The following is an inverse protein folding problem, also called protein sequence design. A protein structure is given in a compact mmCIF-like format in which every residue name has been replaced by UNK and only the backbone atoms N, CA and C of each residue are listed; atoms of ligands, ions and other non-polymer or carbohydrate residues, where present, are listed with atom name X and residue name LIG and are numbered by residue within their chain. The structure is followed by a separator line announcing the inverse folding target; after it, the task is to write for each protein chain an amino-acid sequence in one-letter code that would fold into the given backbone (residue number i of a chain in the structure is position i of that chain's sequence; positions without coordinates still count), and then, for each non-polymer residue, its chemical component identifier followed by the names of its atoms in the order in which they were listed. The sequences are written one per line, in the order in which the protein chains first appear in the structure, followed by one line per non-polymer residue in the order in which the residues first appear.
data_IF_905420862769
#
_entry.id   IF_905420862769
#
_cell.length_a   1.000
_cell.length_b   1.000
_cell.length_c   1.000
_cell.angle_alpha   90.00
_cell.angle_beta   90.00
_cell.angle_gamma   90.00
#
_symmetry.space_group_name_H-M   'P 1'
#
loop_
_entity.id
_entity.type
_entity.pdbx_description
1 polymer ?
#
# COMPACT_ATOMS: atom_id res chain seq x y z
N UNK A 1 -14.61 -8.80 -14.92
CA UNK A 1 -14.76 -10.54 -14.72
C UNK A 1 -13.92 -10.94 -12.90
N UNK A 2 -14.66 -11.64 -12.80
CA UNK A 2 -14.26 -12.38 -11.01
C UNK A 2 -13.16 -13.44 -11.68
N UNK A 3 -11.82 -13.04 -11.09
CA UNK A 3 -10.30 -13.70 -11.32
C UNK A 3 -10.30 -14.68 -9.95
N UNK A 4 -9.91 -15.60 -10.02
CA UNK A 4 -8.63 -16.34 -9.05
C UNK A 4 -7.43 -16.44 -9.04
N UNK A 5 -6.78 -15.63 -8.11
CA UNK A 5 -5.55 -16.02 -7.84
C UNK A 5 -4.98 -17.27 -7.67
N UNK A 6 -3.52 -17.48 -8.46
CA UNK A 6 -2.98 -18.80 -8.41
C UNK A 6 -1.30 -18.43 -8.26
N UNK A 7 -1.26 -19.19 -7.36
CA UNK A 7 0.44 -19.35 -6.62
C UNK A 7 0.38 -21.45 -7.12
N UNK A 8 1.67 -21.34 -7.50
CA UNK A 8 2.89 -22.53 -7.54
C UNK A 8 2.50 -23.01 -6.30
N UNK A 9 3.64 -24.57 -6.37
CA UNK A 9 3.71 -25.11 -5.12
C UNK A 9 4.94 -24.30 -4.23
N UNK A 10 5.66 -23.26 -4.80
CA UNK A 10 7.19 -22.35 -3.78
C UNK A 10 6.31 -21.17 -3.51
N UNK A 11 5.08 -20.93 -3.98
CA UNK A 11 4.26 -19.80 -3.52
C UNK A 11 4.51 -18.56 -4.22
N UNK A 12 5.07 -19.15 -5.40
CA UNK A 12 5.17 -18.01 -6.34
C UNK A 12 4.00 -17.86 -7.38
N UNK A 13 3.81 -16.44 -7.43
CA UNK A 13 2.46 -15.91 -8.11
C UNK A 13 2.32 -16.45 -9.63
N UNK A 14 1.47 -16.89 -10.27
CA UNK A 14 1.05 -17.25 -11.86
C UNK A 14 -0.15 -16.36 -12.08
N UNK A 15 -0.31 -16.81 -13.50
CA UNK A 15 -1.88 -15.88 -14.29
C UNK A 15 -2.78 -15.97 -13.12
N UNK A 16 -3.48 -15.45 -13.11
CA UNK A 16 -5.00 -15.74 -12.77
C UNK A 16 -5.93 -16.69 -13.48
N UNK A 17 -6.82 -17.51 -12.80
CA UNK A 17 -7.69 -17.90 -14.01
C UNK A 17 -8.86 -17.78 -13.68
N UNK A 18 -9.71 -18.65 -14.45
CA UNK A 18 -10.85 -18.34 -13.90
C UNK A 18 -12.06 -19.04 -12.79
N UNK A 19 -13.06 -18.62 -12.29
CA UNK A 19 -13.50 -19.43 -11.14
C UNK A 19 -14.20 -20.97 -11.34
N UNK A 20 -14.00 -21.24 -12.68
CA UNK A 20 -14.61 -22.50 -13.49
C UNK A 20 -13.45 -23.53 -13.13
N UNK A 21 -12.10 -22.76 -14.06
CA UNK A 21 -10.48 -23.72 -13.91
C UNK A 21 -10.49 -24.06 -12.30
N UNK A 22 -10.51 -22.87 -11.62
CA UNK A 22 -10.32 -23.13 -10.14
C UNK A 22 -11.36 -24.15 -9.24
N UNK A 23 -12.41 -24.10 -9.40
CA UNK A 23 -13.18 -25.49 -8.94
C UNK A 23 -12.64 -26.41 -9.34
N UNK A 24 -12.36 -27.28 -11.01
CA UNK A 24 -11.74 -28.07 -10.92
C UNK A 24 -10.61 -28.56 -10.40
N UNK A 25 -9.85 -27.84 -10.67
CA UNK A 25 -8.50 -27.98 -9.86
C UNK A 25 -8.63 -28.35 -8.22
N UNK A 26 -9.78 -27.48 -7.68
CA UNK A 26 -10.18 -27.69 -6.01
C UNK A 26 -10.30 -29.13 -6.23
N UNK A 27 -11.51 -29.10 -7.01
CA UNK A 27 -12.48 -30.80 -7.24
C UNK A 27 -11.17 -32.09 -7.01
N UNK A 28 -10.55 -31.89 -8.27
CA UNK A 28 -9.46 -32.70 -8.75
C UNK A 28 -8.56 -32.59 -7.65
N UNK A 29 -8.50 -31.95 -6.33
CA UNK A 29 -7.67 -32.16 -5.25
C UNK A 29 -5.78 -31.61 -5.73
N UNK A 30 -6.02 -30.85 -7.01
CA UNK A 30 -4.66 -30.71 -7.72
C UNK A 30 -4.39 -29.19 -6.78
N UNK A 31 -5.03 -28.33 -6.39
CA UNK A 31 -5.22 -27.24 -5.77
C UNK A 31 -5.85 -26.97 -4.09
N UNK A 32 -5.02 -26.00 -3.51
CA UNK A 32 -5.33 -25.75 -1.99
C UNK A 32 -5.96 -24.55 -2.13
N UNK A 33 -6.91 -24.27 -1.08
CA UNK A 33 -7.14 -22.23 -1.27
C UNK A 33 -6.13 -21.98 0.05
N UNK A 34 -5.83 -20.45 -0.03
CA UNK A 34 -4.52 -20.25 0.85
C UNK A 34 -5.23 -19.31 1.30
N UNK A 35 -5.92 -18.25 0.68
CA UNK A 35 -6.63 -16.94 0.96
C UNK A 35 -8.17 -17.00 0.24
N UNK A 36 -8.89 -16.45 1.28
CA UNK A 36 -10.14 -16.57 0.57
C UNK A 36 -10.47 -14.82 0.39
N UNK A 37 -9.89 -14.05 0.92
CA UNK A 37 -10.04 -12.46 -0.18
C UNK A 37 -8.41 -11.67 -0.17
N UNK A 38 -8.29 -11.46 -1.34
CA UNK A 38 -8.71 -12.17 -2.37
C UNK A 38 -8.65 -13.19 -2.76
N UNK A 39 -9.79 -14.50 -3.37
CA UNK A 39 -9.58 -15.60 -3.32
C UNK A 39 -8.47 -16.44 -4.00
N UNK A 40 -8.03 -16.89 -3.53
CA UNK A 40 -6.05 -17.21 -3.85
C UNK A 40 -5.99 -18.73 -3.65
N UNK A 41 -5.57 -19.44 -4.64
CA UNK A 41 -5.39 -20.81 -4.10
C UNK A 41 -4.02 -21.34 -5.08
N UNK A 42 -3.15 -21.84 -4.27
CA UNK A 42 -2.03 -22.52 -4.72
C UNK A 42 -2.59 -24.42 -5.28
N UNK A 43 -1.33 -24.33 -6.26
CA UNK A 43 -1.23 -25.42 -7.27
C UNK A 43 -0.54 -26.55 -6.35
N UNK A 44 -0.69 -27.78 -6.13
CA UNK A 44 0.32 -29.01 -5.37
C UNK A 44 1.01 -29.35 -6.21
N UNK A 45 1.20 -28.76 -7.88
CA UNK A 45 1.87 -29.58 -8.70
C UNK A 45 2.36 -28.52 -9.90
N UNK A 46 3.60 -28.34 -10.42
CA UNK A 46 4.13 -27.77 -11.74
C UNK A 46 4.01 -26.61 -10.50
N UNK A 47 5.71 -25.71 -11.36
CA UNK A 47 6.27 -24.82 -10.65
C UNK A 47 6.23 -23.22 -11.56
N UNK A 48 6.04 -24.26 -13.49
CA UNK A 48 6.44 -23.08 -14.26
C UNK A 48 4.86 -22.58 -14.87
N UNK A 49 4.74 -21.69 -15.38
CA UNK A 49 3.51 -21.39 -16.31
C UNK A 49 3.63 -20.41 -16.94
N UNK A 50 2.87 -20.07 -18.10
CA UNK A 50 3.01 -19.13 -19.40
C UNK A 50 2.61 -17.55 -18.23
N UNK A 51 3.35 -16.95 -17.84
CA UNK A 51 3.21 -15.24 -17.93
C UNK A 51 3.24 -14.04 -19.02
N UNK A 52 2.10 -13.10 -18.62
CA UNK A 52 1.82 -12.20 -19.44
C UNK A 52 2.33 -11.30 -18.40
N UNK A 53 3.34 -10.25 -19.16
CA UNK A 53 3.74 -8.65 -18.59
C UNK A 53 2.47 -8.09 -18.46
N UNK A 54 2.78 -8.29 -16.36
CA UNK A 54 1.77 -7.26 -15.91
C UNK A 54 1.89 -5.91 -15.22
N UNK A 55 1.67 -5.13 -15.66
CA UNK A 55 1.90 -2.98 -15.16
C UNK A 55 1.20 -3.40 -14.08
N UNK A 56 1.77 -2.86 -13.10
CA UNK A 56 1.05 -2.34 -11.91
C UNK A 56 0.94 -0.72 -11.34
N UNK A 57 0.24 -0.34 -11.56
CA UNK A 57 -0.36 1.63 -11.93
C UNK A 57 -0.43 1.41 -10.22
N UNK A 58 -0.19 2.53 -9.39
CA UNK A 58 0.06 3.40 -8.17
C UNK A 58 -0.61 4.26 -8.40
N UNK A 59 -1.81 4.80 -8.14
CA UNK A 59 -2.38 6.67 -7.58
C UNK A 59 -1.35 6.59 -6.24
N UNK A 60 -1.32 7.53 -5.82
CA UNK A 60 -0.29 7.57 -4.79
C UNK A 60 -0.57 9.00 -3.72
N UNK A 61 -2.19 8.85 -3.40
CA UNK A 61 -2.98 9.74 -2.96
C UNK A 61 -2.80 9.53 -1.33
N UNK A 62 -2.99 10.84 -0.50
CA UNK A 62 -2.59 10.97 0.48
C UNK A 62 -3.72 10.40 1.57
N UNK A 63 -4.75 10.54 0.81
CA UNK A 63 -6.21 9.97 1.56
C UNK A 63 -6.76 8.51 1.10
N UNK A 64 -6.81 8.25 -0.21
CA UNK A 64 -7.06 7.29 -1.12
C UNK A 64 -5.74 6.76 -1.53
N UNK A 65 -5.66 5.70 -1.92
CA UNK A 65 -4.54 4.96 -2.91
C UNK A 65 -4.90 4.03 -3.96
N UNK A 66 -4.81 4.70 -5.24
CA UNK A 66 -5.25 3.77 -6.09
C UNK A 66 -4.85 2.94 -6.67
N UNK A 67 -5.01 1.48 -6.61
CA UNK A 67 -4.27 0.34 -7.44
C UNK A 67 -5.04 -0.63 -8.50
N UNK A 68 -4.43 -0.21 -9.71
CA UNK A 68 -4.42 -1.05 -10.44
C UNK A 68 -3.44 -2.07 -11.57
N UNK A 69 -3.97 -3.40 -11.61
CA UNK A 69 -2.81 -3.90 -12.42
C UNK A 69 -3.60 -4.92 -13.63
N UNK A 70 -2.90 -4.42 -14.99
CA UNK A 70 -3.38 -4.87 -15.90
C UNK A 70 -2.22 -5.34 -16.71
N UNK A 71 -2.75 -6.17 -17.57
CA UNK A 71 -2.06 -6.42 -19.26
C UNK A 71 -2.68 -5.76 -20.17
N UNK A 72 -1.93 -6.07 -21.34
CA UNK A 72 -2.62 -5.39 -22.94
C UNK A 72 -3.89 -4.85 -22.71
N UNK A 73 -4.23 -6.04 -22.77
CA UNK A 73 -5.92 -6.50 -22.92
C UNK A 73 -6.87 -6.44 -21.52
N UNK A 74 -6.73 -6.67 -20.65
CA UNK A 74 -7.41 -6.37 -19.43
C UNK A 74 -6.96 -6.20 -17.67
N UNK A 75 -7.69 -5.56 -17.27
CA UNK A 75 -7.68 -5.33 -15.88
C UNK A 75 -7.84 -6.58 -14.93
N UNK A 76 -6.61 -7.20 -14.15
CA UNK A 76 -6.55 -8.49 -13.10
C UNK A 76 -7.22 -7.76 -11.84
N UNK A 77 -6.39 -6.38 -11.48
CA UNK A 77 -6.62 -6.47 -10.33
C UNK A 77 -7.22 -5.10 -9.76
N UNK A 78 -8.14 -4.36 -8.85
CA UNK A 78 -8.38 -3.04 -8.77
C UNK A 78 -8.66 -3.06 -7.63
N UNK A 79 -8.36 -2.18 -6.83
CA UNK A 79 -8.31 -1.88 -5.55
C UNK A 79 -8.23 -0.27 -4.89
N UNK A 80 -9.09 0.17 -4.21
CA UNK A 80 -9.03 1.47 -3.78
C UNK A 80 -8.40 1.49 -2.22
N UNK A 81 -7.59 1.66 -1.38
CA UNK A 81 -7.63 1.88 -0.46
C UNK A 81 -7.08 3.22 0.40
N UNK A 82 -7.96 3.02 1.45
CA UNK A 82 -7.83 4.20 2.60
C UNK A 82 -6.82 4.17 3.65
N UNK A 83 -5.60 4.76 3.58
CA UNK A 83 -4.31 4.84 4.22
C UNK A 83 -5.28 5.71 5.83
N UNK A 84 -4.13 5.14 6.71
CA UNK A 84 -4.48 5.57 8.10
C UNK A 84 -4.61 7.16 8.23
N UNK A 85 -5.65 7.68 8.61
CA UNK A 85 -6.04 9.06 9.09
C UNK A 85 -5.80 9.54 10.30
N UNK A 86 -6.07 8.97 11.10
CA UNK A 86 -6.51 8.93 12.39
C UNK A 86 -5.56 9.36 13.19
N UNK A 87 -3.80 9.53 12.48
CA UNK A 87 -2.65 9.92 13.48
C UNK A 87 -2.80 11.62 13.79
N UNK A 88 -2.89 12.14 12.80
CA UNK A 88 -2.68 13.54 13.67
C UNK A 88 -3.88 13.96 14.74
N UNK A 89 -5.11 13.17 14.79
CA UNK A 89 -5.96 12.69 16.15
C UNK A 89 -5.26 12.74 17.55
N UNK A 90 -4.74 11.25 17.28
CA UNK A 90 -3.96 10.56 18.05
C UNK A 90 -2.52 11.48 18.17
N UNK A 91 -2.30 12.28 17.67
CA UNK A 91 -0.90 13.02 18.18
C UNK A 91 -1.67 14.03 19.03
N UNK A 92 -2.56 14.68 18.46
CA UNK A 92 -3.39 15.94 19.32
C UNK A 92 -3.77 15.25 20.78
N UNK A 93 -4.57 14.17 21.19
CA UNK A 93 -4.87 13.43 22.23
C UNK A 93 -3.37 13.84 23.19
N UNK A 94 -2.19 12.87 22.49
CA UNK A 94 -1.14 12.55 23.11
C UNK A 94 -0.36 13.82 23.69
N UNK A 95 -0.63 14.83 23.34
CA UNK A 95 -0.58 16.35 23.67
C UNK A 95 -1.42 17.00 24.64
N UNK A 96 -2.41 16.78 24.78
CA UNK A 96 -3.66 17.15 25.52
C UNK A 96 -2.98 16.22 26.57
N UNK A 97 -2.97 15.09 26.68
CA UNK A 97 -2.49 13.85 27.98
C UNK A 97 -0.82 14.52 28.63
N UNK A 98 0.10 14.60 27.87
CA UNK A 98 1.00 15.47 28.10
C UNK A 98 1.13 16.63 29.14
N UNK A 99 0.10 17.50 28.51
CA UNK A 99 0.26 19.04 29.38
C UNK A 99 -0.95 19.11 30.09
N UNK A 100 -1.29 18.04 30.18
CA UNK A 100 -2.44 17.51 31.46
C UNK A 100 -1.28 16.67 32.86
N UNK A 101 -0.47 16.16 32.56
CA UNK A 101 0.49 15.79 33.50
C UNK A 101 1.20 16.17 34.13
N UNK A 102 2.15 17.74 32.61
CA UNK A 102 2.93 18.27 33.22
C UNK A 102 2.19 19.66 34.35
N UNK A 103 0.81 19.84 34.14
CA UNK A 103 -0.26 20.39 34.70
C UNK A 103 -0.26 20.08 36.93
N UNK A 104 -0.37 18.45 36.38
CA UNK A 104 -0.32 17.75 38.22
C UNK A 104 0.76 18.29 39.06
N UNK A 105 0.81 18.86 40.21
CA UNK A 105 1.47 18.99 40.88
C UNK A 105 2.57 18.29 41.46
N UNK A 106 2.79 16.95 41.03
CA UNK A 106 3.15 15.90 41.27
C UNK A 106 4.51 15.27 41.12
N UNK A 107 4.80 15.88 40.02
CA UNK A 107 6.92 15.99 39.69
C UNK A 107 6.54 16.69 38.09
N UNK A 108 7.14 17.71 38.09
CA UNK A 108 7.64 18.37 37.23
C UNK A 108 9.17 18.28 36.74
N UNK A 109 9.32 17.94 35.34
CA UNK A 109 10.29 17.43 34.81
C UNK A 109 10.51 18.81 33.57
N UNK A 110 11.70 18.89 33.36
CA UNK A 110 11.85 20.27 32.52
C UNK A 110 11.50 19.65 30.67
N UNK A 111 11.23 20.68 30.18
CA UNK A 111 10.55 20.18 29.05
C UNK A 111 12.36 19.63 27.83
N UNK A 112 11.88 19.03 27.10
CA UNK A 112 13.33 18.11 26.25
C UNK A 112 13.26 19.00 25.22
N UNK A 113 13.18 20.33 24.64
CA UNK A 113 13.34 20.88 23.51
C UNK A 113 14.11 20.60 22.02
N UNK A 114 14.99 20.35 23.11
CA UNK A 114 16.60 20.30 22.05
C UNK A 114 17.23 18.80 21.62
N UNK A 115 16.78 17.52 22.14
CA UNK A 115 16.58 16.45 21.59
C UNK A 115 16.68 15.89 20.18
N UNK A 116 16.08 16.16 19.37
CA UNK A 116 15.38 15.99 18.23
C UNK A 116 15.66 16.88 17.22
N UNK A 117 16.39 17.84 17.34
CA UNK A 117 16.83 19.25 16.36
C UNK A 117 18.24 18.45 15.82
N UNK A 118 19.04 18.52 16.49
CA UNK A 118 20.50 17.93 16.34
C UNK A 118 20.46 16.42 16.12
N UNK A 119 19.69 15.53 16.21
CA UNK A 119 19.44 14.14 15.80
C UNK A 119 18.87 13.75 14.60
N UNK A 120 18.73 14.27 13.95
CA UNK A 120 18.06 14.51 12.86
C UNK A 120 19.71 14.29 11.57
N UNK A 121 19.46 13.10 10.99
CA UNK A 121 20.53 12.28 10.31
C UNK A 121 19.63 13.17 8.94
N UNK A 122 20.97 12.94 7.72
CA UNK A 122 20.71 13.48 6.29
C UNK A 122 19.82 12.13 6.20
N UNK A 123 18.35 12.55 5.16
CA UNK A 123 17.86 12.31 4.66
C UNK A 123 16.29 11.76 6.05
N UNK A 124 16.38 12.48 7.01
CA UNK A 124 15.47 12.19 8.11
C UNK A 124 13.92 12.47 7.57
N UNK A 125 13.26 11.73 7.56
CA UNK A 125 11.57 11.71 7.68
C UNK A 125 10.97 12.02 8.90
N UNK A 126 9.96 12.77 8.76
CA UNK A 126 9.07 12.53 10.15
C UNK A 126 8.25 11.31 10.06
N UNK A 127 7.99 10.58 11.07
CA UNK A 127 7.69 9.15 11.57
C UNK A 127 6.11 9.30 10.54
N UNK A 128 5.16 10.22 10.15
CA UNK A 128 3.99 10.30 9.98
C UNK A 128 4.19 9.87 8.21
N UNK A 129 5.26 10.51 7.96
CA UNK A 129 5.36 10.91 6.41
C UNK A 129 6.18 9.00 6.09
N UNK A 130 7.07 8.42 7.17
CA UNK A 130 7.59 7.34 6.95
C UNK A 130 6.54 6.08 6.92
N UNK A 131 5.69 6.25 7.95
CA UNK A 131 4.58 5.77 7.85
C UNK A 131 3.52 5.32 6.62
N UNK A 132 3.38 6.63 6.33
CA UNK A 132 2.70 6.51 4.82
C UNK A 132 3.12 5.52 3.48
N UNK A 133 4.26 5.98 3.35
CA UNK A 133 5.51 5.38 2.44
C UNK A 133 5.20 4.10 2.60
N UNK A 134 5.63 3.39 4.09
CA UNK A 134 5.46 2.00 4.33
C UNK A 134 4.02 1.49 4.17
N UNK A 135 2.98 2.08 4.43
CA UNK A 135 1.58 1.82 3.51
C UNK A 135 1.80 1.38 1.92
N UNK A 136 2.08 2.25 1.17
CA UNK A 136 2.26 2.32 -0.11
C UNK A 136 2.68 1.26 -0.69
N UNK A 137 4.14 1.14 -0.04
CA UNK A 137 5.16 -0.19 0.17
C UNK A 137 4.42 -1.13 0.18
N UNK A 138 3.39 -1.65 1.69
CA UNK A 138 3.03 -2.81 1.86
C UNK A 138 2.03 -3.11 0.70
N UNK A 139 0.84 -2.38 0.43
CA UNK A 139 0.05 -2.44 -0.41
C UNK A 139 0.60 -2.45 -2.16
N UNK A 140 1.63 -2.29 -2.99
CA UNK A 140 2.15 -2.70 -3.22
C UNK A 140 3.16 -4.43 -3.36
N UNK A 141 3.44 -4.72 -2.15
CA UNK A 141 3.75 -5.97 -2.23
C UNK A 141 2.67 -6.96 -1.79
N UNK A 142 1.20 -6.10 -1.01
CA UNK A 142 0.87 -7.26 -1.10
C UNK A 142 0.10 -7.71 -2.57
N UNK A 143 -0.39 -7.31 -3.87
CA UNK A 143 -0.36 -7.04 -4.83
C UNK A 143 0.32 -8.22 -5.40
N UNK A 144 1.97 -7.67 -5.49
CA UNK A 144 2.88 -8.53 -6.22
C UNK A 144 2.94 -10.03 -5.64
N UNK A 145 2.59 -10.26 -4.23
CA UNK A 145 2.48 -11.58 -4.11
C UNK A 145 0.84 -12.48 -4.54
N UNK A 146 0.41 -12.19 -5.30
CA UNK A 146 -0.93 -12.64 -5.90
C UNK A 146 -0.38 -12.68 -7.15
N UNK A 147 -0.19 -11.37 -7.82
CA UNK A 147 0.09 -11.86 -9.34
C UNK A 147 1.90 -11.33 -9.61
N UNK A 148 1.89 -11.89 -11.04
CA UNK A 148 3.66 -12.15 -11.48
C UNK A 148 3.19 -10.59 -11.94
N UNK A 149 3.57 -9.37 -11.34
CA UNK A 149 3.50 -8.10 -11.71
C UNK A 149 5.59 -7.49 -12.44
N UNK A 150 5.50 -7.35 -13.76
CA UNK A 150 6.43 -7.08 -14.40
C UNK A 150 7.33 -5.25 -13.91
N UNK A 151 6.07 -4.81 -14.12
CA UNK A 151 6.37 -3.54 -14.12
C UNK A 151 5.83 -3.02 -12.77
N UNK A 152 5.82 -1.45 -12.44
CA UNK A 152 5.24 -0.95 -11.22
C UNK A 152 5.49 0.48 -11.63
N UNK A 153 4.36 1.43 -11.89
CA UNK A 153 4.44 2.65 -12.15
C UNK A 153 3.65 3.11 -11.20
N UNK A 154 3.96 4.54 -10.83
CA UNK A 154 3.94 4.96 -9.64
C UNK A 154 3.61 6.90 -10.25
N UNK A 155 2.44 6.99 -9.82
CA UNK A 155 1.98 8.73 -10.23
C UNK A 155 2.72 9.35 -8.89
N UNK A 156 3.07 10.63 -9.89
CA UNK A 156 3.43 11.16 -9.33
C UNK A 156 3.00 12.53 -9.28
N UNK A 157 2.43 13.14 -8.96
CA UNK A 157 1.81 14.47 -9.09
C UNK A 157 3.11 15.42 -8.58
N UNK A 158 3.77 16.41 -9.49
CA UNK A 158 4.46 17.68 -8.97
C UNK A 158 3.54 19.18 -9.17
N UNK A 159 2.66 19.33 -7.57
CA UNK A 159 2.04 20.26 -7.90
C UNK A 159 2.41 21.96 -7.45
N UNK A 160 3.02 21.97 -8.35
CA UNK A 160 3.54 23.63 -8.25
C UNK A 160 2.21 24.31 -7.56
N UNK A 161 2.41 24.32 -6.42
CA UNK A 161 0.83 25.19 -5.56
C UNK A 161 1.64 26.80 -5.47
N UNK A 162 2.68 26.95 -5.83
CA UNK A 162 2.60 28.34 -5.77
C UNK A 162 2.87 29.03 -7.45
N UNK A 163 3.18 28.40 -8.35
CA UNK A 163 2.72 28.72 -9.54
C UNK A 163 0.86 28.48 -10.20
N UNK A 164 0.34 27.76 -9.52
CA UNK A 164 -0.83 27.72 -9.59
C UNK A 164 -2.09 28.87 -8.95
N UNK A 165 -1.13 29.36 -7.35
CA UNK A 165 -1.67 30.72 -6.75
C UNK A 165 -1.57 31.48 -7.19
N UNK A 166 -0.07 32.03 -8.02
CA UNK A 166 0.14 32.68 -9.24
C UNK A 166 -0.79 32.94 -10.36
N UNK A 167 -0.87 31.89 -10.87
CA UNK A 167 -2.05 32.13 -11.50
C UNK A 167 -3.16 32.33 -11.68
N UNK A 168 -3.78 31.98 -10.37
CA UNK A 168 -4.91 31.97 -9.93
C UNK A 168 -5.53 33.43 -9.34
N UNK A 169 -4.34 34.01 -8.89
CA UNK A 169 -4.02 36.00 -8.29
C UNK A 169 -3.85 36.73 -9.64
N UNK A 170 -3.83 35.97 -11.09
CA UNK A 170 -3.76 36.98 -12.09
C UNK A 170 -2.23 38.18 -12.42
N UNK A 171 -1.12 37.03 -11.47
CA UNK A 171 0.32 37.93 -11.63
C UNK A 171 0.66 36.82 -12.64
N UNK A 172 1.75 37.76 -13.33
CA UNK A 172 2.41 37.05 -14.47
C UNK A 172 3.49 36.33 -13.72
#
# INVERSE_FOLDING_TARGET
MQYVYVLNKHDEPLMPCSPRKARLLLKQKKACVVKRTPFTIKLLYGSTGYKQPITLGVDAGSKHIGISAATEKYELYCEEATPRNDVVDLLSARRAFRRSRRNRKTRYRAPRFNNRVHSKHKGWLAPSVEVKIQEHITLIKRVCRILPVTFVRVETAEFDTQRLKAMLAGKP
#
